data_IF_882715634215
#
_entry.id   IF_882715634215
#
_cell.length_a   1.000
_cell.length_b   1.000
_cell.length_c   1.000
_cell.angle_alpha   90.00
_cell.angle_beta   90.00
_cell.angle_gamma   90.00
#
_symmetry.space_group_name_H-M   'P 1'
#
loop_
_entity.id
_entity.type
_entity.pdbx_description
1 polymer ?
#
# COMPACT_ATOMS: atom_id res chain seq x y z
N UNK A 1 18.97 0.38 40.17
CA UNK A 1 17.74 1.56 39.33
C UNK A 1 18.11 0.66 37.66
N UNK A 2 17.04 -0.18 37.70
CA UNK A 2 17.18 -1.57 37.00
C UNK A 2 15.92 -0.53 35.98
N UNK A 3 16.40 -0.62 35.00
CA UNK A 3 15.34 -0.37 33.71
C UNK A 3 14.56 -1.75 33.15
N UNK A 4 13.41 -1.38 33.29
CA UNK A 4 12.27 -2.45 32.66
C UNK A 4 12.44 -3.04 31.08
N UNK A 5 12.59 -4.11 30.68
CA UNK A 5 12.90 -4.56 29.54
C UNK A 5 11.52 -3.53 28.42
N UNK A 6 12.12 -3.27 27.39
CA UNK A 6 11.01 -3.16 26.16
C UNK A 6 10.44 -4.19 25.91
N UNK A 7 8.75 -4.18 26.29
CA UNK A 7 7.70 -5.04 25.88
C UNK A 7 7.95 -5.39 24.16
N UNK A 8 7.58 -6.60 24.04
CA UNK A 8 7.22 -7.35 22.41
C UNK A 8 5.94 -6.73 21.96
N UNK A 9 6.17 -6.20 21.15
CA UNK A 9 4.43 -6.08 20.20
C UNK A 9 4.47 -7.40 20.17
N UNK A 10 3.94 -8.22 20.38
CA UNK A 10 3.71 -9.41 20.37
C UNK A 10 1.83 -9.71 20.44
N UNK A 11 1.35 -8.74 18.65
CA UNK A 11 -0.12 -9.31 18.50
C UNK A 11 -0.51 -10.72 18.82
N UNK A 12 -0.43 -11.20 19.01
CA UNK A 12 -0.98 -12.82 18.87
C UNK A 12 -2.42 -12.45 19.36
N UNK A 13 -3.34 -12.83 17.77
CA UNK A 13 -4.37 -13.40 17.85
C UNK A 13 -3.66 -14.43 16.71
N UNK A 14 -3.80 -15.47 17.07
CA UNK A 14 -3.66 -16.80 16.68
C UNK A 14 -4.98 -17.35 16.06
N UNK A 15 -5.49 -17.05 14.97
CA UNK A 15 -7.16 -17.20 14.61
C UNK A 15 -7.91 -16.62 14.43
N UNK A 16 -8.06 -15.16 14.12
CA UNK A 16 -9.16 -14.50 13.22
C UNK A 16 -8.78 -14.04 11.88
N UNK A 17 -9.91 -14.77 11.03
CA UNK A 17 -9.40 -14.23 9.43
C UNK A 17 -8.64 -14.62 8.70
N UNK A 18 -8.64 -15.81 7.69
CA UNK A 18 -7.61 -16.27 6.83
C UNK A 18 -8.09 -15.52 5.86
N UNK A 19 -7.50 -13.99 5.41
CA UNK A 19 -7.90 -12.87 4.46
C UNK A 19 -7.29 -13.80 2.95
N UNK A 20 -6.66 -15.14 3.19
CA UNK A 20 -6.14 -15.83 1.97
C UNK A 20 -7.46 -16.15 1.17
N UNK A 21 -8.75 -16.70 2.06
CA UNK A 21 -9.99 -16.82 1.04
C UNK A 21 -10.68 -15.20 0.30
N UNK A 22 -10.81 -14.65 0.90
CA UNK A 22 -10.70 -13.17 0.47
C UNK A 22 -9.87 -13.24 -1.07
N UNK A 23 -8.37 -12.67 -1.00
CA UNK A 23 -7.52 -13.00 -1.96
C UNK A 23 -7.89 -13.64 -3.30
N UNK A 24 -8.73 -14.96 -2.70
CA UNK A 24 -9.29 -15.92 -3.89
C UNK A 24 -10.40 -15.52 -5.00
N UNK A 25 -10.85 -14.73 -4.42
CA UNK A 25 -11.79 -14.77 -5.55
C UNK A 25 -11.30 -12.90 -6.49
N UNK A 26 -10.05 -12.60 -6.12
CA UNK A 26 -9.55 -11.36 -7.06
C UNK A 26 -9.11 -11.84 -8.03
N UNK A 27 -8.76 -13.40 -7.86
CA UNK A 27 -7.39 -13.97 -8.57
C UNK A 27 -7.73 -13.33 -10.90
N UNK A 28 -8.69 -13.20 -10.93
CA UNK A 28 -8.93 -12.67 -12.01
C UNK A 28 -9.10 -11.42 -12.56
N UNK A 29 -8.98 -10.71 -11.59
CA UNK A 29 -8.97 -9.05 -11.61
C UNK A 29 -7.53 -8.07 -11.28
N UNK A 30 -6.70 -8.95 -10.65
CA UNK A 30 -5.13 -8.29 -9.40
C UNK A 30 -4.26 -9.36 -10.17
N UNK A 31 -3.40 -8.76 -10.38
CA UNK A 31 -1.70 -9.23 -10.98
C UNK A 31 -0.99 -8.80 -9.31
N UNK A 32 -0.43 -10.08 -9.74
CA UNK A 32 0.62 -10.67 -7.98
C UNK A 32 2.00 -9.50 -8.56
N UNK A 33 2.14 -8.47 -8.18
CA UNK A 33 3.78 -7.89 -8.43
C UNK A 33 4.61 -8.38 -7.65
N UNK A 34 6.07 -9.14 -7.94
CA UNK A 34 7.23 -9.15 -7.24
C UNK A 34 7.87 -7.90 -7.14
N UNK A 35 8.10 -7.42 -5.31
CA UNK A 35 8.91 -6.22 -5.34
C UNK A 35 10.37 -6.91 -5.22
N UNK A 36 10.96 -6.46 -6.23
CA UNK A 36 12.47 -5.91 -6.31
C UNK A 36 13.40 -5.22 -5.66
N UNK A 37 12.62 -3.71 -5.64
CA UNK A 37 13.30 -2.73 -5.08
C UNK A 37 12.10 -2.18 -4.05
N UNK A 38 12.56 -1.22 -3.00
CA UNK A 38 11.98 -0.77 -2.29
C UNK A 38 12.07 1.13 -2.08
N UNK A 39 11.10 1.89 -1.89
CA UNK A 39 11.22 3.33 -1.69
C UNK A 39 10.57 3.40 -0.16
N UNK A 40 11.22 4.50 0.41
CA UNK A 40 10.54 5.10 1.67
C UNK A 40 10.53 6.70 1.42
N UNK A 41 9.22 6.65 1.43
CA UNK A 41 8.99 8.21 1.03
C UNK A 41 7.51 9.19 1.69
N UNK A 42 6.93 7.73 2.13
CA UNK A 42 5.58 7.77 3.47
C UNK A 42 6.30 8.61 4.64
N UNK A 43 5.54 9.25 5.65
CA UNK A 43 5.65 9.61 6.71
C UNK A 43 5.36 8.30 7.13
N UNK A 44 4.66 7.47 7.43
CA UNK A 44 4.38 5.84 7.89
C UNK A 44 4.96 5.15 7.19
N UNK A 45 5.91 4.43 7.38
CA UNK A 45 6.19 3.11 6.36
C UNK A 45 6.03 2.73 6.18
N UNK A 46 4.64 2.34 6.62
CA UNK A 46 3.93 1.39 6.23
C UNK A 46 2.94 1.35 5.02
N UNK A 47 2.83 2.52 4.57
CA UNK A 47 2.25 3.27 3.47
C UNK A 47 3.20 3.00 1.95
N UNK A 48 4.31 3.11 2.33
CA UNK A 48 5.87 2.83 0.96
C UNK A 48 5.21 1.42 0.55
N UNK A 49 4.43 0.51 0.87
CA UNK A 49 4.24 -0.98 0.16
C UNK A 49 3.00 -0.25 -1.17
N UNK A 50 2.25 0.93 -0.99
CA UNK A 50 1.61 1.25 -2.46
C UNK A 50 2.48 1.63 -3.05
N UNK A 51 3.46 2.79 -2.61
CA UNK A 51 4.41 3.17 -3.56
C UNK A 51 5.73 1.92 -4.07
N UNK A 52 5.51 1.06 -3.26
CA UNK A 52 6.43 -0.37 -4.31
C UNK A 52 5.99 -1.08 -4.94
N UNK A 53 4.30 -1.10 -5.08
CA UNK A 53 3.37 -2.22 -5.66
C UNK A 53 3.80 -1.45 -6.73
N UNK A 54 3.54 0.04 -7.23
CA UNK A 54 2.62 0.84 -8.17
C UNK A 54 4.34 0.96 -9.32
N UNK A 55 5.50 1.21 -8.35
CA UNK A 55 6.80 1.04 -8.98
C UNK A 55 7.38 -0.18 -9.55
N UNK A 56 7.31 -1.30 -8.81
CA UNK A 56 7.74 -2.22 -9.24
C UNK A 56 6.20 -2.58 -10.56
N UNK A 57 5.35 -2.26 -10.41
CA UNK A 57 4.48 -3.15 -11.38
C UNK A 57 3.97 -2.19 -12.24
N UNK A 58 5.07 -1.30 -12.51
CA UNK A 58 4.70 -0.30 -13.40
C UNK A 58 3.25 0.69 -13.88
N UNK A 59 3.00 0.77 -12.61
CA UNK A 59 1.36 0.94 -12.18
C UNK A 59 1.16 2.92 -12.82
N UNK A 60 0.69 3.52 -14.22
CA UNK A 60 0.74 4.68 -13.92
C UNK A 60 -0.09 5.56 -13.70
N UNK A 61 -0.69 5.00 -12.51
CA UNK A 61 -1.92 5.65 -11.35
C UNK A 61 -1.94 5.12 -10.20
N UNK A 62 -1.92 5.57 -9.13
CA UNK A 62 -2.56 5.11 -8.01
C UNK A 62 -3.67 5.95 -7.67
N UNK A 63 -4.81 5.05 -6.94
CA UNK A 63 -5.72 6.02 -7.23
C UNK A 63 -6.57 5.58 -5.44
N UNK A 64 -6.25 6.97 -4.81
CA UNK A 64 -6.02 6.66 -2.93
C UNK A 64 -7.74 8.26 -2.71
N UNK A 65 -7.47 7.30 -1.67
CA UNK A 65 -8.63 8.55 -0.77
C UNK A 65 -7.71 9.01 0.13
N UNK A 66 -6.24 8.23 0.75
CA UNK A 66 -5.40 8.82 1.43
C UNK A 66 -5.08 10.21 1.17
N UNK A 67 -4.23 11.48 2.11
CA UNK A 67 -4.34 12.52 2.25
C UNK A 67 -2.53 12.59 2.11
N UNK A 68 -2.25 11.72 2.68
CA UNK A 68 -0.74 11.95 3.08
C UNK A 68 -0.44 11.25 1.32
N UNK A 69 -0.64 10.22 0.92
CA UNK A 69 -0.15 9.43 -0.36
C UNK A 69 -0.29 10.85 -1.49
N UNK A 70 -1.72 11.15 -1.29
CA UNK A 70 -2.09 12.13 -2.61
C UNK A 70 -1.31 13.70 -2.65
N UNK A 71 -0.83 13.89 -1.28
CA UNK A 71 0.46 14.86 -1.32
C UNK A 71 2.00 14.52 -1.99
N UNK A 72 1.93 13.12 -2.11
CA UNK A 72 3.20 12.74 -2.96
C UNK A 72 2.93 12.83 -5.03
N UNK A 73 2.03 13.30 -5.23
CA UNK A 73 1.86 13.36 -6.69
C UNK A 73 2.63 14.48 -7.22
N UNK A 74 3.15 14.03 -7.80
CA UNK A 74 3.62 13.17 -9.13
C UNK A 74 4.30 11.93 -8.58
N UNK A 75 4.51 10.54 -7.85
CA UNK A 75 5.44 9.91 -7.64
C UNK A 75 6.48 8.75 -8.55
N UNK A 76 7.40 9.70 -9.03
CA UNK A 76 8.22 8.63 -10.13
C UNK A 76 7.43 8.35 -11.80
N UNK A 77 7.20 9.40 -12.04
CA UNK A 77 5.96 9.30 -13.10
C UNK A 77 4.62 8.39 -13.09
N UNK A 78 4.09 7.99 -11.80
CA UNK A 78 3.07 7.49 -11.08
C UNK A 78 2.13 8.78 -10.74
N UNK A 79 1.15 9.46 -10.99
CA UNK A 79 0.24 10.11 -10.95
C UNK A 79 -0.80 9.15 -9.72
N UNK A 80 -1.00 9.79 -8.52
CA UNK A 80 -1.90 9.91 -7.42
C UNK A 80 -2.57 10.76 -7.31
N UNK A 81 -3.78 10.18 -7.22
CA UNK A 81 -5.19 10.55 -7.66
C UNK A 81 -6.54 10.14 -6.91
N UNK A 82 -7.26 11.34 -6.01
CA UNK A 82 -8.44 10.82 -5.87
C UNK A 82 -9.53 10.32 -6.94
N UNK A 83 -10.24 9.08 -6.65
CA UNK A 83 -11.18 8.68 -6.96
C UNK A 83 -12.14 9.06 -7.97
N UNK A 84 -12.42 10.57 -7.37
CA UNK A 84 -13.62 11.45 -8.38
C UNK A 84 -12.35 11.85 -9.20
N UNK A 85 -11.50 12.03 -9.18
CA UNK A 85 -10.98 13.11 -10.44
C UNK A 85 -10.67 12.13 -11.11
N UNK A 86 -9.86 10.67 -10.64
CA UNK A 86 -9.92 9.16 -12.05
C UNK A 86 -11.00 9.13 -12.70
N UNK A 87 -12.14 9.14 -12.19
CA UNK A 87 -13.31 9.10 -13.08
C UNK A 87 -13.93 10.15 -13.98
N UNK A 88 -13.30 11.49 -13.60
CA UNK A 88 -13.57 12.26 -15.13
C UNK A 88 -12.59 12.67 -16.16
N UNK A 89 -11.35 11.33 -15.70
CA UNK A 89 -10.52 11.35 -16.77
C UNK A 89 -10.85 9.98 -17.79
N UNK A 90 -11.61 9.47 -17.26
CA UNK A 90 -12.09 8.29 -17.92
C UNK A 90 -13.29 7.95 -19.24
N UNK A 91 -14.04 9.29 -18.43
CA UNK A 91 -15.04 9.88 -19.57
C UNK A 91 -14.17 10.74 -20.45
#
# INVERSE_FOLDING_TARGET
MDQPPARPERYCCEGCGSYSGMIRLLGGIVRVVPITYRVAACRDPKDDKFLNVALNGEAEIIVTGDADLLTLNPFHEVDIIAPAAFLKRAE
#
